data_IF_695232070752
#
_entry.id   IF_695232070752
#
_cell.length_a   1.000
_cell.length_b   1.000
_cell.length_c   1.000
_cell.angle_alpha   90.00
_cell.angle_beta   90.00
_cell.angle_gamma   90.00
#
_symmetry.space_group_name_H-M   'P 1'
#
loop_
_entity.id
_entity.type
_entity.pdbx_description
1 polymer ?
#
# COMPACT_ATOMS: atom_id res chain seq x y z
N UNK A 1 16.04 24.10 -13.32
CA UNK A 1 14.24 24.04 -13.48
C UNK A 1 13.64 22.62 -13.55
N UNK A 2 13.24 21.74 -12.80
CA UNK A 2 12.57 20.56 -12.54
C UNK A 2 11.07 20.23 -14.08
N UNK A 3 11.40 20.09 -14.79
CA UNK A 3 9.95 19.55 -15.23
C UNK A 3 9.00 19.40 -14.58
N UNK A 4 7.76 19.98 -14.38
CA UNK A 4 6.35 20.02 -14.05
C UNK A 4 5.96 18.18 -13.93
N UNK A 5 6.29 17.46 -14.55
CA UNK A 5 5.19 16.07 -14.70
C UNK A 5 6.35 15.17 -13.67
N UNK A 6 7.23 15.79 -12.55
CA UNK A 6 7.93 14.88 -11.55
C UNK A 6 6.98 15.63 -10.35
N UNK A 7 5.79 16.18 -10.31
CA UNK A 7 5.05 16.78 -9.15
C UNK A 7 4.07 15.88 -8.76
N UNK A 8 4.17 15.06 -7.46
CA UNK A 8 2.44 14.14 -7.47
C UNK A 8 1.54 15.04 -7.75
N UNK A 9 0.55 14.77 -8.04
CA UNK A 9 -0.66 15.17 -8.88
C UNK A 9 -1.52 16.17 -7.55
N UNK A 10 -1.66 17.18 -8.22
CA UNK A 10 -2.36 18.66 -7.46
C UNK A 10 -3.41 17.95 -6.08
N UNK A 11 -4.38 17.32 -6.31
CA UNK A 11 -5.26 16.75 -5.47
C UNK A 11 -4.60 16.03 -3.95
N UNK A 12 -3.10 14.97 -4.58
CA UNK A 12 -2.17 14.61 -3.40
C UNK A 12 -1.55 15.53 -2.38
N UNK A 13 -1.74 16.97 -2.43
CA UNK A 13 -0.82 18.16 -1.94
C UNK A 13 -2.03 18.79 -0.14
N UNK A 14 -2.91 17.86 -0.22
CA UNK A 14 -4.01 17.67 1.30
C UNK A 14 -4.37 16.83 2.09
N UNK A 15 -4.05 15.49 1.91
CA UNK A 15 -3.81 14.08 2.24
C UNK A 15 -2.62 14.80 3.35
N UNK A 16 -2.87 15.10 4.79
CA UNK A 16 -2.44 15.11 5.75
C UNK A 16 -2.64 14.19 6.39
N UNK A 17 -1.87 12.69 6.65
CA UNK A 17 -1.82 11.62 6.90
C UNK A 17 -3.23 10.52 6.60
N UNK A 18 -2.29 9.45 5.49
CA UNK A 18 -3.21 8.13 5.28
C UNK A 18 -3.58 7.63 6.37
N UNK A 19 -4.66 8.17 6.77
CA UNK A 19 -5.50 7.55 7.58
C UNK A 19 -6.11 6.53 6.64
N UNK A 20 -5.54 5.45 6.67
CA UNK A 20 -6.15 3.84 5.46
C UNK A 20 -6.76 3.42 6.89
N UNK A 21 -7.50 2.94 7.24
CA UNK A 21 -8.11 2.21 8.25
C UNK A 21 -7.46 1.18 7.76
N UNK A 22 -6.93 0.56 8.03
CA UNK A 22 -5.59 -0.99 8.23
C UNK A 22 -6.79 -2.03 8.06
N UNK A 23 -7.66 -2.14 9.07
CA UNK A 23 -8.55 -3.37 9.47
C UNK A 23 -8.95 -3.16 8.48
N UNK A 24 -10.13 -2.00 8.44
CA UNK A 24 -11.01 -2.33 6.79
C UNK A 24 -10.28 -2.56 5.72
N UNK A 25 -9.04 -2.00 5.35
CA UNK A 25 -8.40 -3.27 4.08
C UNK A 25 -7.92 -4.35 3.91
N UNK A 26 -7.85 -5.15 5.27
CA UNK A 26 -7.73 -6.40 5.33
C UNK A 26 -8.61 -7.12 5.80
N UNK A 27 -9.69 -6.31 6.30
CA UNK A 27 -11.34 -7.15 6.34
C UNK A 27 -12.38 -6.98 4.80
N UNK A 28 -11.52 -6.37 3.82
CA UNK A 28 -12.27 -6.27 2.86
C UNK A 28 -10.84 -7.35 1.67
N UNK A 29 -10.10 -7.39 1.97
CA UNK A 29 -9.04 -8.80 1.41
C UNK A 29 -9.55 -9.58 1.53
N UNK A 30 -9.79 -9.95 2.98
CA UNK A 30 -10.02 -11.71 3.55
C UNK A 30 -11.72 -11.56 2.91
N UNK A 31 -12.62 -10.85 2.53
CA UNK A 31 -13.77 -11.28 2.29
C UNK A 31 -13.61 -11.06 0.50
N UNK A 32 -12.87 -10.23 0.31
CA UNK A 32 -12.66 -10.53 -1.64
C UNK A 32 -12.45 -11.70 -1.79
N UNK A 33 -11.15 -12.60 -1.07
CA UNK A 33 -11.07 -13.55 -1.02
C UNK A 33 -11.57 -14.45 -0.95
N UNK A 34 -12.23 -14.86 0.21
CA UNK A 34 -13.64 -15.34 0.37
C UNK A 34 -14.76 -15.32 -0.27
N UNK A 35 -15.13 -14.55 -0.86
CA UNK A 35 -16.17 -14.10 -2.28
C UNK A 35 -15.66 -15.27 -3.10
N UNK A 36 -14.59 -15.12 -3.61
CA UNK A 36 -13.95 -15.44 -4.73
C UNK A 36 -13.44 -17.19 -4.53
N UNK A 37 -13.62 -17.78 -3.20
CA UNK A 37 -12.97 -19.38 -3.20
C UNK A 37 -14.48 -20.23 -3.32
N UNK A 38 -15.49 -18.96 -2.13
CA UNK A 38 -16.02 -19.66 -1.74
C UNK A 38 -17.83 -19.64 -3.01
N UNK A 39 -17.82 -18.69 -3.55
CA UNK A 39 -18.64 -18.10 -4.79
C UNK A 39 -18.69 -18.54 -6.11
N UNK A 40 -17.45 -17.61 -6.16
CA UNK A 40 -16.69 -17.66 -7.91
C UNK A 40 -16.40 -18.85 -8.17
N UNK A 41 -15.23 -19.31 -7.59
CA UNK A 41 -14.12 -20.55 -8.31
C UNK A 41 -15.16 -21.72 -8.36
N UNK A 42 -15.93 -22.22 -7.59
CA UNK A 42 -17.04 -23.46 -7.61
C UNK A 42 -18.01 -23.43 -8.92
N UNK A 43 -18.22 -21.93 -9.25
CA UNK A 43 -18.50 -21.95 -10.43
C UNK A 43 -18.31 -22.12 -11.72
N UNK A 44 -16.72 -21.90 -11.77
CA UNK A 44 -16.08 -21.74 -13.22
C UNK A 44 -16.35 -22.84 -13.74
N UNK A 45 -16.25 -24.05 -13.23
CA UNK A 45 -16.51 -25.60 -14.26
C UNK A 45 -17.70 -25.34 -15.27
N UNK A 46 -18.62 -25.04 -14.88
CA UNK A 46 -20.10 -24.88 -15.58
C UNK A 46 -20.00 -23.92 -16.19
N UNK A 47 -18.89 -22.79 -16.00
CA UNK A 47 -19.07 -21.85 -17.20
C UNK A 47 -18.43 -22.29 -18.23
N UNK A 48 -17.35 -22.82 -17.78
CA UNK A 48 -16.50 -23.45 -18.78
C UNK A 48 -16.79 -24.50 -19.63
N UNK A 49 -18.17 -25.62 -18.98
CA UNK A 49 -18.51 -26.48 -19.68
C UNK A 49 -19.71 -25.89 -20.54
N UNK A 50 -20.51 -24.91 -20.69
CA UNK A 50 -21.06 -24.04 -21.22
C UNK A 50 -19.97 -23.24 -22.53
N UNK A 51 -18.97 -22.41 -22.03
CA UNK A 51 -18.30 -22.14 -23.13
C UNK A 51 -17.46 -23.23 -23.79
N UNK A 52 -17.80 -24.43 -23.85
CA UNK A 52 -16.91 -25.13 -24.45
C UNK A 52 -18.37 -26.43 -25.80
N UNK A 53 -19.42 -25.82 -25.34
CA UNK A 53 -20.45 -25.86 -26.46
C UNK A 53 -20.11 -26.27 -27.81
N UNK A 54 -20.31 -27.40 -28.49
CA UNK A 54 -19.60 -27.76 -29.80
C UNK A 54 -20.45 -27.00 -30.94
N UNK A 55 -19.38 -26.03 -31.67
CA UNK A 55 -20.52 -24.97 -32.58
C UNK A 55 -20.49 -26.11 -34.07
N UNK A 56 -21.73 -26.40 -34.80
CA UNK A 56 -21.63 -27.68 -36.08
C UNK A 56 -20.70 -26.32 -36.64
N UNK A 57 -19.92 -27.00 -37.84
CA UNK A 57 -18.68 -26.97 -38.56
C UNK A 57 -20.16 -26.22 -39.80
N UNK A 58 -19.92 -25.12 -40.56
CA UNK A 58 -20.81 -24.11 -41.26
C UNK A 58 -20.73 -25.17 -42.47
N UNK A 59 -21.73 -25.31 -43.62
CA UNK A 59 -21.61 -25.50 -44.36
C UNK A 59 -21.19 -24.22 -45.46
N UNK A 60 -19.99 -24.38 -46.35
CA UNK A 60 -19.00 -23.34 -46.83
C UNK A 60 -19.82 -22.47 -48.03
N UNK A 61 -21.53 -23.24 -48.50
CA UNK A 61 -22.32 -22.53 -49.20
C UNK A 61 -22.58 -21.25 -48.69
N UNK A 62 -22.37 -20.81 -47.85
CA UNK A 62 -22.78 -19.47 -47.07
C UNK A 62 -21.52 -18.90 -45.85
N UNK A 63 -20.80 -17.70 -47.20
CA UNK A 63 -19.76 -17.02 -46.46
C UNK A 63 -19.81 -16.49 -45.37
N UNK A 64 -21.33 -15.77 -45.32
CA UNK A 64 -21.52 -14.97 -44.08
C UNK A 64 -22.03 -15.66 -42.78
N UNK A 65 -22.28 -17.15 -42.65
CA UNK A 65 -22.31 -18.07 -41.48
C UNK A 65 -20.84 -18.78 -41.21
N UNK A 66 -20.24 -18.65 -42.18
CA UNK A 66 -18.36 -18.94 -41.79
C UNK A 66 -18.08 -18.52 -41.09
N UNK A 67 -17.97 -16.75 -41.57
CA UNK A 67 -17.67 -15.84 -41.10
C UNK A 67 -18.00 -15.44 -39.46
N UNK A 68 -19.08 -15.82 -38.97
CA UNK A 68 -20.13 -15.43 -37.63
C UNK A 68 -20.15 -16.45 -37.08
N UNK A 69 -19.73 -18.02 -37.53
CA UNK A 69 -19.53 -18.43 -35.96
C UNK A 69 -18.18 -18.63 -36.37
N UNK A 70 -17.03 -18.39 -36.84
CA UNK A 70 -15.47 -17.82 -37.00
C UNK A 70 -15.28 -16.82 -35.41
N UNK A 71 -16.30 -15.57 -35.60
CA UNK A 71 -16.45 -14.18 -34.87
C UNK A 71 -16.99 -14.48 -33.42
N UNK A 72 -17.42 -15.86 -33.95
CA UNK A 72 -18.79 -16.35 -32.61
C UNK A 72 -17.83 -17.02 -31.67
N UNK A 73 -16.53 -18.13 -32.52
CA UNK A 73 -15.36 -18.80 -31.60
C UNK A 73 -14.72 -17.45 -30.97
N UNK A 74 -13.79 -16.57 -31.43
CA UNK A 74 -13.17 -15.79 -31.14
C UNK A 74 -14.16 -14.88 -30.05
N UNK A 75 -15.07 -14.88 -30.20
CA UNK A 75 -15.78 -14.21 -28.74
C UNK A 75 -15.87 -15.06 -27.35
N UNK A 76 -16.07 -16.45 -27.71
CA UNK A 76 -16.21 -17.10 -27.25
C UNK A 76 -15.06 -17.68 -26.24
N UNK A 77 -13.72 -17.73 -27.06
CA UNK A 77 -12.36 -17.43 -26.43
C UNK A 77 -12.47 -16.49 -25.79
N UNK A 78 -12.00 -15.24 -26.05
CA UNK A 78 -12.13 -14.05 -25.11
C UNK A 78 -12.61 -13.64 -23.74
N UNK A 79 -14.21 -14.49 -23.90
CA UNK A 79 -14.55 -14.41 -22.85
C UNK A 79 -14.32 -15.45 -21.68
N UNK A 80 -13.82 -16.53 -21.99
CA UNK A 80 -13.54 -17.49 -21.38
C UNK A 80 -12.32 -17.33 -20.35
N UNK A 81 -11.24 -16.28 -21.25
CA UNK A 81 -10.22 -15.96 -21.04
C UNK A 81 -10.41 -15.09 -19.65
N UNK A 82 -11.23 -14.40 -20.05
CA UNK A 82 -11.77 -12.96 -19.10
C UNK A 82 -12.37 -13.52 -18.05
N UNK A 83 -13.29 -14.76 -18.40
CA UNK A 83 -13.95 -15.21 -16.66
C UNK A 83 -12.53 -16.24 -16.18
N UNK A 84 -11.64 -16.97 -16.89
CA UNK A 84 -10.55 -17.75 -15.82
C UNK A 84 -9.66 -16.46 -15.51
N UNK A 85 -9.58 -15.43 -15.89
CA UNK A 85 -8.75 -14.58 -15.43
C UNK A 85 -9.34 -13.83 -14.16
N UNK A 86 -10.61 -13.44 -13.56
CA UNK A 86 -11.34 -12.76 -12.66
C UNK A 86 -11.06 -13.55 -11.37
N UNK A 87 -10.63 -14.68 -11.45
CA UNK A 87 -10.47 -15.19 -9.81
C UNK A 87 -8.76 -15.11 -9.67
N UNK A 88 -8.08 -15.49 -10.50
CA UNK A 88 -6.33 -14.52 -10.13
C UNK A 88 -6.11 -13.41 -10.33
N UNK A 89 -6.77 -12.98 -10.98
CA UNK A 89 -6.98 -10.97 -10.58
C UNK A 89 -7.19 -10.77 -9.24
N UNK A 90 -8.64 -10.95 -8.90
CA UNK A 90 -8.74 -10.89 -7.68
C UNK A 90 -8.01 -11.31 -6.21
N UNK A 91 -7.24 -12.71 -6.51
CA UNK A 91 -6.50 -12.85 -5.34
C UNK A 91 -5.29 -12.24 -5.51
N UNK A 92 -4.81 -11.67 -6.60
CA UNK A 92 -3.34 -10.69 -6.62
C UNK A 92 -4.21 -9.54 -5.83
N UNK A 93 -4.94 -8.71 -6.06
CA UNK A 93 -5.85 -7.80 -5.66
C UNK A 93 -5.75 -8.04 -3.97
N UNK A 94 -6.17 -8.82 -3.57
CA UNK A 94 -6.34 -9.16 -2.28
C UNK A 94 -4.95 -9.38 -1.95
N UNK A 95 -4.15 -9.90 -2.16
CA UNK A 95 -2.67 -10.40 -1.53
C UNK A 95 -2.14 -9.30 -1.50
N UNK A 96 -2.22 -8.00 -2.70
CA UNK A 96 -1.51 -6.78 -2.64
C UNK A 96 -2.19 -5.89 -0.99
N UNK A 97 -3.83 -5.79 -1.25
CA UNK A 97 -4.02 -4.90 0.40
C UNK A 97 -4.04 -5.48 1.15
N UNK A 98 -3.25 -7.21 1.85
CA UNK A 98 -2.74 -7.94 2.54
C UNK A 98 -1.57 -7.39 2.51
N UNK A 99 -0.53 -7.17 1.99
CA UNK A 99 0.59 -6.73 1.73
C UNK A 99 1.05 -5.15 2.45
N UNK A 100 -0.03 -4.34 1.63
CA UNK A 100 0.22 -3.29 2.57
C UNK A 100 -0.65 -3.15 3.66
N UNK A 101 -1.76 -3.87 4.39
CA UNK A 101 -1.90 -3.57 5.65
C UNK A 101 -0.91 -3.92 6.52
N UNK A 102 -0.04 -4.89 6.23
CA UNK A 102 1.20 -5.60 7.10
C UNK A 102 2.13 -4.35 6.96
N UNK A 103 2.15 -3.92 6.19
CA UNK A 103 3.45 -2.67 6.38
C UNK A 103 2.95 -1.16 7.37
N UNK A 104 1.82 -1.75 6.94
CA UNK A 104 1.32 -0.20 7.82
C UNK A 104 1.11 -0.76 9.39
N UNK A 105 0.29 -1.45 9.51
CA UNK A 105 0.59 -1.98 10.81
C UNK A 105 2.05 -2.09 11.54
N UNK A 106 2.64 -2.71 10.88
CA UNK A 106 4.11 -2.99 11.69
C UNK A 106 4.80 -0.59 11.51
N UNK A 107 4.45 0.07 10.88
CA UNK A 107 4.87 1.20 10.75
C UNK A 107 4.01 2.11 12.08
N UNK A 108 2.73 2.04 11.86
CA UNK A 108 1.98 2.15 13.46
C UNK A 108 2.83 1.75 14.53
N UNK A 109 2.82 0.51 14.51
CA UNK A 109 3.36 -0.49 15.76
C UNK A 109 4.42 0.22 16.33
N UNK A 110 5.54 0.67 15.25
CA UNK A 110 7.23 1.38 15.51
C UNK A 110 6.72 3.15 16.15
N UNK A 111 5.78 3.33 15.21
CA UNK A 111 5.56 4.76 16.02
C UNK A 111 5.22 5.15 16.72
N UNK A 112 4.66 4.13 17.51
CA UNK A 112 3.35 4.35 19.32
C UNK A 112 4.80 3.56 19.75
N UNK A 113 5.30 2.54 19.99
CA UNK A 113 6.46 2.38 20.85
C UNK A 113 7.44 3.62 20.76
N UNK A 114 7.72 4.38 19.74
CA UNK A 114 8.53 5.67 19.91
C UNK A 114 7.55 6.68 20.76
N UNK A 115 6.71 6.73 20.45
CA UNK A 115 5.80 7.76 21.39
C UNK A 115 5.60 7.67 22.49
N UNK A 116 5.41 6.11 22.60
CA UNK A 116 5.61 5.55 24.44
C UNK A 116 6.70 5.65 25.11
N UNK A 117 7.95 6.38 24.17
CA UNK A 117 9.36 5.82 25.15
C UNK A 117 9.32 7.66 25.48
N UNK A 118 9.11 8.14 24.15
CA UNK A 118 9.17 10.21 24.94
C UNK A 118 8.02 10.81 25.95
N UNK A 119 7.01 9.93 25.96
CA UNK A 119 5.85 10.33 26.66
C UNK A 119 6.74 9.56 28.34
N UNK A 120 7.45 9.11 28.22
CA UNK A 120 8.22 7.86 29.53
C UNK A 120 9.39 8.77 29.38
N UNK A 121 9.86 9.40 28.65
CA UNK A 121 11.28 10.23 29.18
C UNK A 121 10.66 11.54 29.42
N UNK A 122 9.47 12.41 28.88
CA UNK A 122 8.91 13.17 29.43
C UNK A 122 8.25 13.22 30.85
N UNK A 123 8.15 12.07 31.20
CA UNK A 123 7.08 11.64 32.44
C UNK A 123 8.22 11.32 33.74
N UNK A 124 9.34 10.94 33.14
CA UNK A 124 10.44 10.67 34.35
C UNK A 124 10.92 12.11 34.96
N UNK A 125 10.97 12.36 36.73
CA UNK A 125 11.58 13.70 36.61
C UNK A 125 12.59 13.99 36.47
N UNK A 126 12.80 15.21 35.21
CA UNK A 126 14.00 15.45 35.03
C UNK A 126 14.51 15.44 35.97
N UNK A 127 15.72 15.59 36.08
CA UNK A 127 17.08 15.55 37.29
C UNK A 127 17.74 17.10 37.01
N UNK A 128 16.96 18.11 37.62
CA UNK A 128 17.18 19.65 37.78
C UNK A 128 18.81 19.40 38.16
N UNK A 129 19.64 18.95 37.81
CA UNK A 129 20.82 19.13 37.57
C UNK A 129 21.07 20.78 37.17
N UNK A 130 21.42 21.57 38.10
CA UNK A 130 21.41 23.34 37.98
C UNK A 130 22.80 23.15 37.50
N UNK A 131 22.84 23.24 36.83
CA UNK A 131 23.98 23.74 35.51
C UNK A 131 24.62 24.73 36.45
N UNK A 132 25.84 24.34 36.71
CA UNK A 132 26.59 25.94 37.79
C UNK A 132 26.74 27.13 36.21
N UNK A 133 25.95 27.98 36.47
CA UNK A 133 26.32 29.46 35.43
C UNK A 133 27.70 29.57 35.55
N UNK A 134 28.40 29.40 34.56
CA UNK A 134 29.53 29.95 34.10
C UNK A 134 30.09 31.55 34.83
N UNK A 135 30.86 31.89 36.05
CA UNK A 135 31.42 32.85 36.09
C UNK A 135 32.16 33.33 35.05
N UNK A 136 31.39 34.76 34.84
CA UNK A 136 32.08 35.43 33.69
C UNK A 136 33.49 36.38 34.80
N UNK A 137 34.99 36.55 34.05
CA UNK A 137 35.62 37.47 34.82
C UNK A 137 35.34 39.07 34.75
N UNK A 138 34.65 39.49 36.06
CA UNK A 138 35.06 40.94 35.76
C UNK A 138 35.44 41.90 35.21
N UNK A 139 35.45 42.26 34.06
CA UNK A 139 36.56 43.54 33.22
C UNK A 139 37.21 44.36 34.26
N UNK A 140 37.07 44.80 35.22
CA UNK A 140 37.29 45.82 35.41
C UNK A 140 37.79 45.07 37.25
N UNK A 141 38.44 43.84 37.18
CA UNK A 141 39.09 43.77 38.60
C UNK A 141 40.77 44.19 38.47
N UNK A 142 41.40 44.45 39.65
CA UNK A 142 42.72 45.20 39.86
C UNK A 142 43.89 43.85 39.31
N UNK A 143 44.36 44.07 38.08
CA UNK A 143 45.53 42.96 37.23
C UNK A 143 46.83 43.03 38.62
N UNK A 144 46.57 42.18 39.62
CA UNK A 144 47.53 41.46 40.30
C UNK A 144 48.52 40.50 39.64
N UNK A 145 49.39 41.97 38.70
CA UNK A 145 50.43 41.16 38.13
C UNK A 145 51.60 39.89 38.85
N UNK A 146 52.14 39.20 38.42
CA UNK A 146 53.54 38.06 39.09
C UNK A 146 54.07 38.09 37.78
N UNK A 147 55.04 38.93 37.64
CA UNK A 147 56.17 37.87 36.43
C UNK A 147 57.05 37.59 37.43
N UNK A 148 57.41 36.08 37.15
CA UNK A 148 58.61 35.55 37.63
C UNK A 148 59.28 35.25 36.36
N UNK A 149 60.51 35.26 35.53
CA UNK A 149 61.37 34.74 34.94
C UNK A 149 62.40 34.51 35.54
N UNK A 150 63.05 32.95 36.30
CA UNK A 150 63.78 32.65 35.05
C UNK A 150 63.18 31.16 35.03
#
# INVERSE_FOLDING_TARGET
MIPEENRPAGWLRGYGGIEADIRQMREFADRLQAEVERNYAPHLSYIADDMKAPIPHPADAFVELVQFLEAHRETQQATAEVVWGVAGATGHLAGAAGQVADRYAGSDAFSSARVTDVERALAGPSPSTSRPLPVLPEPTGPENGQVVLP
#
